data_IF_217484966379
#
_entry.id   IF_217484966379
#
_cell.length_a   1.000
_cell.length_b   1.000
_cell.length_c   1.000
_cell.angle_alpha   90.00
_cell.angle_beta   90.00
_cell.angle_gamma   90.00
#
_symmetry.space_group_name_H-M   'P 1'
#
loop_
_entity.id
_entity.type
_entity.pdbx_description
1 polymer ?
#
# COMPACT_ATOMS: atom_id res chain seq x y z
N UNK A 1 13.01 -16.94 2.00
CA UNK A 1 12.07 -16.88 1.65
C UNK A 1 10.93 -16.16 2.80
N UNK A 2 10.95 -15.57 3.54
CA UNK A 2 10.34 -15.23 4.14
C UNK A 2 9.43 -13.77 3.86
N UNK A 3 8.72 -14.40 2.73
CA UNK A 3 8.26 -13.03 2.11
C UNK A 3 6.24 -13.51 2.96
N UNK A 4 6.05 -12.48 3.66
CA UNK A 4 4.79 -12.43 4.56
C UNK A 4 3.85 -11.82 3.18
N UNK A 5 2.55 -13.04 3.41
CA UNK A 5 1.20 -12.56 2.79
C UNK A 5 0.39 -12.28 3.69
N UNK A 6 0.14 -10.74 3.46
CA UNK A 6 -1.03 -10.28 4.31
C UNK A 6 -2.12 -10.05 3.64
N UNK A 7 -3.23 -9.69 4.41
CA UNK A 7 -4.70 -9.72 3.87
C UNK A 7 -5.19 -8.26 3.98
N UNK A 8 -5.88 -8.23 3.70
CA UNK A 8 -7.08 -7.06 3.01
C UNK A 8 -6.75 -6.33 4.34
N UNK A 9 -7.46 -7.07 5.39
CA UNK A 9 -7.45 -6.20 6.68
C UNK A 9 -6.10 -5.90 7.20
N UNK A 10 -5.36 -6.57 7.47
CA UNK A 10 -3.35 -6.85 7.35
C UNK A 10 -3.25 -5.02 6.74
N UNK A 11 -3.47 -5.20 5.25
CA UNK A 11 -2.59 -4.36 4.86
C UNK A 11 -3.48 -2.96 5.08
N UNK A 12 -5.15 -2.51 5.35
CA UNK A 12 -5.74 -1.31 5.56
C UNK A 12 -5.05 -0.93 6.86
N UNK A 13 -4.74 -2.01 7.89
CA UNK A 13 -4.41 -1.20 8.59
C UNK A 13 -3.08 -0.86 8.97
N UNK A 14 -2.36 -1.47 8.17
CA UNK A 14 -0.56 -1.22 7.94
C UNK A 14 -0.36 0.16 7.42
N UNK A 15 -1.37 0.50 6.12
CA UNK A 15 -1.33 1.82 5.75
C UNK A 15 -2.50 3.12 5.74
N UNK A 16 -2.96 2.43 7.49
CA UNK A 16 -4.17 3.53 8.47
C UNK A 16 -5.01 4.19 7.61
N UNK A 17 -5.93 2.76 6.62
CA UNK A 17 -6.78 3.30 6.16
C UNK A 17 -7.68 2.53 6.66
N UNK A 18 -9.18 2.42 5.79
CA UNK A 18 -10.29 1.62 5.44
C UNK A 18 -9.81 0.09 4.72
N UNK A 19 -10.57 -1.07 4.69
CA UNK A 19 -10.72 -1.74 3.96
C UNK A 19 -11.27 -1.64 2.78
N UNK A 20 -11.82 -0.93 2.32
CA UNK A 20 -11.75 -0.33 0.91
C UNK A 20 -11.04 -0.30 0.32
N UNK A 21 -10.06 0.83 0.68
CA UNK A 21 -8.72 0.88 -0.01
C UNK A 21 -8.16 0.04 -0.48
N UNK A 22 -7.73 -0.60 -0.13
CA UNK A 22 -6.48 -2.45 -0.33
C UNK A 22 -7.61 -2.92 -1.44
N UNK A 23 -8.99 -3.01 -1.31
CA UNK A 23 -9.89 -3.42 -2.37
C UNK A 23 -9.90 -3.18 -3.62
N UNK A 24 -9.90 -1.64 -3.26
CA UNK A 24 -9.93 -0.65 -4.68
C UNK A 24 -8.65 -1.25 -5.80
N UNK A 25 -7.35 -1.10 -4.74
CA UNK A 25 -6.23 -1.82 -5.35
C UNK A 25 -6.03 -2.78 -6.29
N UNK A 26 -6.53 -3.44 -5.00
CA UNK A 26 -6.74 -4.81 -6.31
C UNK A 26 -8.21 -5.15 -7.40
N UNK A 27 -8.55 -4.44 -6.87
CA UNK A 27 -10.11 -4.28 -8.00
C UNK A 27 -9.22 -3.79 -9.16
N UNK A 28 -8.91 -2.98 -9.20
CA UNK A 28 -8.32 -1.92 -10.11
C UNK A 28 -6.68 -2.85 -10.43
N UNK A 29 -6.65 -3.44 -9.86
CA UNK A 29 -5.06 -4.04 -10.34
C UNK A 29 -3.64 -2.99 -9.99
N UNK A 30 -3.70 -2.37 -9.14
CA UNK A 30 -2.57 -1.45 -8.79
C UNK A 30 -1.83 -1.63 -8.25
N UNK A 31 -1.82 -2.79 -7.63
CA UNK A 31 -0.95 -3.84 -6.20
C UNK A 31 -1.26 -4.81 -6.88
N UNK A 32 -0.04 -5.47 -6.67
CA UNK A 32 0.70 -7.14 -6.69
C UNK A 32 -0.03 -8.10 -5.88
N UNK A 33 -1.10 -8.93 -5.98
CA UNK A 33 -1.30 -9.88 -5.07
C UNK A 33 -1.48 -11.33 -5.86
N UNK A 34 -1.65 -12.12 -4.60
CA UNK A 34 -1.91 -13.90 -4.79
C UNK A 34 -3.29 -14.41 -4.50
N UNK A 35 -4.06 -15.16 -5.12
CA UNK A 35 -5.60 -15.71 -4.85
C UNK A 35 -4.78 -16.97 -4.18
N UNK A 36 -4.89 -17.44 -3.31
CA UNK A 36 -4.86 -18.87 -2.67
C UNK A 36 -6.19 -19.21 -1.99
N UNK A 37 -7.13 -19.89 -3.14
CA UNK A 37 -8.09 -20.28 -3.10
C UNK A 37 -8.92 -19.43 -3.52
N UNK A 38 -10.06 -19.34 -2.03
CA UNK A 38 -10.67 -18.11 -2.23
C UNK A 38 -10.47 -16.87 -1.87
N UNK A 39 -9.17 -16.72 -0.90
CA UNK A 39 -8.34 -15.96 -0.20
C UNK A 39 -7.72 -14.73 -1.06
N UNK A 40 -7.35 -13.53 -1.04
CA UNK A 40 -6.83 -12.73 -1.79
C UNK A 40 -5.49 -12.61 -0.63
N UNK A 41 -4.23 -12.69 -1.29
CA UNK A 41 -2.92 -12.30 -0.34
C UNK A 41 -2.30 -11.60 -0.80
N UNK A 42 -1.53 -10.60 -0.19
CA UNK A 42 -0.91 -9.42 -0.75
C UNK A 42 0.69 -9.58 -0.04
N UNK A 43 1.57 -9.84 -0.77
CA UNK A 43 2.89 -9.92 -0.17
C UNK A 43 3.63 -8.75 0.43
N UNK A 44 4.11 -8.77 0.95
CA UNK A 44 4.60 -7.81 1.59
C UNK A 44 5.66 -6.90 0.98
N UNK A 45 5.98 -7.36 0.29
CA UNK A 45 7.07 -6.94 -0.55
C UNK A 45 5.79 -5.66 -1.47
N UNK A 46 4.89 -6.61 -1.93
CA UNK A 46 4.27 -5.27 -2.58
C UNK A 46 3.67 -4.65 -2.12
N UNK A 47 3.06 -4.24 -0.65
CA UNK A 47 2.85 -3.36 -0.20
C UNK A 47 3.89 -2.40 -0.06
N UNK A 48 5.13 -2.74 0.39
CA UNK A 48 6.22 -1.46 0.29
C UNK A 48 6.86 -1.23 -0.80
N UNK A 49 6.71 -2.17 -2.08
CA UNK A 49 6.66 -1.39 -2.83
C UNK A 49 5.44 -0.06 -3.51
N UNK A 50 4.52 -0.37 -3.34
CA UNK A 50 3.52 0.40 -3.39
C UNK A 50 3.48 1.65 -2.40
N UNK A 51 4.55 2.06 -1.37
CA UNK A 51 4.41 2.85 -0.40
C UNK A 51 5.44 3.44 -0.66
N UNK A 52 6.71 2.63 -1.20
CA UNK A 52 7.64 4.10 -2.09
C UNK A 52 7.03 4.23 -3.57
N UNK A 53 6.43 3.94 -4.09
CA UNK A 53 5.71 4.20 -5.19
C UNK A 53 5.30 5.97 -4.83
N UNK A 54 4.84 5.69 -3.96
CA UNK A 54 3.81 6.90 -3.41
C UNK A 54 4.33 7.57 -2.47
N UNK A 55 5.61 7.55 -1.90
CA UNK A 55 5.91 8.28 -0.62
C UNK A 55 6.58 9.58 -1.69
N UNK A 56 5.80 10.99 -0.68
CA UNK A 56 6.54 12.34 -1.04
C UNK A 56 7.66 12.52 -0.34
N UNK A 57 8.80 13.03 -1.00
CA UNK A 57 9.67 13.35 -0.49
C UNK A 57 9.83 14.77 0.16
N UNK A 58 10.05 15.19 1.00
CA UNK A 58 10.42 16.56 1.40
C UNK A 58 11.50 17.09 0.55
N UNK A 59 10.91 18.45 -0.35
CA UNK A 59 11.83 19.14 -0.72
C UNK A 59 12.87 19.91 0.03
N UNK A 60 13.60 20.37 -0.36
CA UNK A 60 14.67 21.10 0.53
C UNK A 60 14.44 22.50 0.59
N UNK A 61 14.13 23.34 0.53
CA UNK A 61 13.84 24.24 0.82
C UNK A 61 12.54 24.39 0.69
N UNK A 62 12.24 25.17 1.85
CA UNK A 62 10.90 25.72 2.24
C UNK A 62 9.51 24.65 1.37
N UNK A 63 9.72 24.54 0.16
CA UNK A 63 8.62 24.05 -0.26
C UNK A 63 7.85 22.70 0.15
N UNK A 64 8.53 22.47 0.82
CA UNK A 64 8.03 21.51 2.37
C UNK A 64 6.62 21.81 2.33
N UNK A 65 6.97 22.75 2.83
CA UNK A 65 5.32 22.95 3.60
C UNK A 65 4.40 23.09 3.03
N UNK A 66 4.28 23.46 1.88
CA UNK A 66 3.50 23.62 0.85
C UNK A 66 2.82 22.22 0.88
N UNK A 67 3.85 21.51 0.38
CA UNK A 67 3.29 20.14 0.32
C UNK A 67 2.55 19.30 1.18
N UNK A 68 3.04 19.71 1.82
CA UNK A 68 2.31 18.86 3.18
C UNK A 68 1.17 19.35 3.23
N UNK A 69 1.03 20.55 3.19
CA UNK A 69 -0.47 20.74 3.39
C UNK A 69 -1.15 19.55 2.36
N UNK A 70 -0.95 19.01 1.84
CA UNK A 70 -1.93 18.37 0.71
C UNK A 70 -2.34 17.18 1.54
#
# INVERSE_FOLDING_TARGET
MDERYLNVDQVAELLGTTVRFPRRLIEERRITYVKVGRHVRIPESAVREFIEANTVQPRRCGAVLRGVAA
#
